data_IF_943831417368
#
_entry.id   IF_943831417368
#
_cell.length_a   1.000
_cell.length_b   1.000
_cell.length_c   1.000
_cell.angle_alpha   90.00
_cell.angle_beta   90.00
_cell.angle_gamma   90.00
#
_symmetry.space_group_name_H-M   'P 1'
#
loop_
_entity.id
_entity.type
_entity.pdbx_description
1 polymer ?
#
# COMPACT_ATOMS: atom_id res chain seq x y z
N UNK A 1 -6.80 -10.84 15.25
CA UNK A 1 -5.86 -11.41 15.20
C UNK A 1 -5.00 -10.87 13.79
N UNK A 2 -3.74 -11.80 14.06
CA UNK A 2 -2.79 -11.04 13.23
C UNK A 2 -3.08 -11.50 11.68
N UNK A 3 -3.03 -10.82 10.30
CA UNK A 3 -3.39 -10.78 9.34
C UNK A 3 -1.97 -10.40 8.44
N UNK A 4 -1.53 -11.72 7.49
CA UNK A 4 -0.37 -11.32 6.41
C UNK A 4 -0.68 -10.34 5.33
N UNK A 5 -2.45 -10.80 4.75
CA UNK A 5 -2.89 -10.42 3.54
C UNK A 5 -3.97 -9.89 3.94
N UNK A 6 -4.46 -8.95 2.55
CA UNK A 6 -5.26 -8.67 2.45
C UNK A 6 -6.34 -8.68 1.00
N UNK A 7 -7.53 -9.51 1.34
CA UNK A 7 -8.00 -9.70 0.19
C UNK A 7 -9.48 -9.46 -0.15
N UNK A 8 -10.50 -8.46 -0.97
CA UNK A 8 -11.47 -7.88 -1.68
C UNK A 8 -11.78 -8.68 -2.99
N UNK A 9 -13.39 -8.90 -2.84
CA UNK A 9 -13.99 -9.15 -4.00
C UNK A 9 -13.92 -7.84 -5.16
N UNK A 10 -13.23 -8.40 -6.51
CA UNK A 10 -13.83 -7.37 -7.30
C UNK A 10 -14.72 -6.46 -7.26
N UNK A 11 -14.55 -4.92 -7.69
CA UNK A 11 -15.88 -4.46 -7.78
C UNK A 11 -16.95 -4.78 -8.98
N UNK A 12 -18.22 -5.20 -9.16
CA UNK A 12 -19.01 -4.92 -10.04
C UNK A 12 -20.36 -4.33 -10.23
N UNK A 13 -20.83 -4.14 -11.35
CA UNK A 13 -21.55 -3.44 -11.23
C UNK A 13 -22.99 -3.67 -10.64
N UNK A 14 -23.66 -2.26 -10.25
CA UNK A 14 -24.97 -2.68 -9.25
C UNK A 14 -26.02 -3.93 -9.56
N UNK A 15 -25.97 -4.74 -8.52
CA UNK A 15 -27.01 -5.83 -8.75
C UNK A 15 -26.55 -7.21 -9.25
N UNK A 16 -25.25 -7.20 -9.88
CA UNK A 16 -23.88 -8.13 -10.45
C UNK A 16 -23.23 -8.81 -8.87
N UNK A 17 -22.90 -10.17 -8.49
CA UNK A 17 -22.12 -10.29 -7.71
C UNK A 17 -20.87 -10.95 -8.39
N UNK A 18 -20.18 -11.68 -8.08
CA UNK A 18 -18.97 -12.17 -8.36
C UNK A 18 -18.66 -13.06 -7.01
N UNK A 19 -17.43 -14.10 -7.14
CA UNK A 19 -16.53 -14.71 -6.09
C UNK A 19 -15.27 -14.71 -6.57
N UNK A 20 -14.79 -13.74 -7.32
CA UNK A 20 -13.65 -13.20 -7.97
C UNK A 20 -13.02 -11.93 -7.29
N UNK A 21 -11.32 -12.00 -6.45
CA UNK A 21 -11.42 -11.07 -5.80
C UNK A 21 -9.87 -10.71 -6.25
N UNK A 22 -9.15 -9.96 -5.19
CA UNK A 22 -7.59 -10.05 -5.02
C UNK A 22 -7.12 -10.19 -3.82
N UNK A 23 -6.20 -10.68 -3.51
CA UNK A 23 -5.21 -10.24 -2.56
C UNK A 23 -4.07 -10.07 -2.59
N UNK A 24 -3.97 -9.17 -1.67
CA UNK A 24 -2.48 -8.10 -1.88
C UNK A 24 -1.59 -8.45 -0.51
N UNK A 25 -0.45 -8.96 -0.47
CA UNK A 25 0.43 -8.66 1.01
C UNK A 25 1.80 -7.95 0.58
N UNK A 26 2.76 -7.66 1.51
CA UNK A 26 3.56 -6.87 1.72
C UNK A 26 4.97 -8.11 1.98
N UNK A 27 6.16 -7.46 1.83
CA UNK A 27 7.23 -7.95 2.52
C UNK A 27 8.21 -7.23 2.74
N UNK A 28 9.14 -6.44 3.69
CA UNK A 28 9.96 -5.73 4.14
C UNK A 28 10.59 -6.06 5.23
N UNK A 29 11.77 -6.01 5.29
CA UNK A 29 12.36 -5.94 6.36
C UNK A 29 13.57 -4.84 6.61
N UNK A 30 13.47 -4.10 7.65
CA UNK A 30 14.62 -2.65 7.51
C UNK A 30 15.87 -3.83 8.37
N UNK A 31 16.05 -4.26 8.89
CA UNK A 31 16.97 -4.67 9.64
C UNK A 31 18.05 -5.10 8.76
N UNK A 32 17.19 -6.34 7.93
CA UNK A 32 18.07 -7.08 6.58
C UNK A 32 18.68 -6.36 5.78
N UNK A 33 18.01 -5.30 5.56
CA UNK A 33 18.14 -4.26 4.09
C UNK A 33 19.26 -3.36 4.70
N UNK A 34 19.23 -3.04 5.80
CA UNK A 34 20.20 -1.77 6.20
C UNK A 34 21.54 -2.79 6.71
N UNK A 35 21.59 -4.36 6.53
CA UNK A 35 22.82 -4.85 6.59
C UNK A 35 23.35 -5.60 5.12
N UNK A 36 22.27 -5.60 4.32
CA UNK A 36 22.69 -6.11 2.92
C UNK A 36 21.74 -5.32 2.25
N UNK A 37 21.65 -4.52 1.47
CA UNK A 37 20.31 -4.05 0.73
C UNK A 37 19.89 -5.03 -0.12
N UNK A 38 20.95 -5.97 -1.19
CA UNK A 38 20.75 -7.11 -2.14
C UNK A 38 19.63 -7.82 -1.55
N UNK A 39 20.35 -8.79 -0.34
CA UNK A 39 20.00 -9.85 0.06
C UNK A 39 18.50 -9.19 1.11
N UNK A 40 18.24 -8.40 1.73
CA UNK A 40 16.68 -7.82 2.36
C UNK A 40 16.46 -7.43 1.38
N UNK A 41 16.40 -6.28 0.16
CA UNK A 41 14.99 -6.97 -0.99
C UNK A 41 14.76 -7.87 -1.59
N UNK A 42 15.59 -9.27 -2.16
CA UNK A 42 15.67 -10.15 -2.37
C UNK A 42 14.49 -10.86 -1.67
N UNK A 43 15.09 -11.36 -0.06
CA UNK A 43 13.80 -11.43 0.85
C UNK A 43 12.45 -11.18 1.06
N UNK A 44 12.78 -9.38 0.72
CA UNK A 44 11.14 -8.98 0.69
C UNK A 44 10.21 -9.47 -0.22
N UNK A 45 11.27 -9.94 -1.80
CA UNK A 45 9.60 -10.07 -2.33
C UNK A 45 9.54 -11.52 -2.27
N UNK A 46 10.53 -12.50 -2.34
CA UNK A 46 10.26 -13.76 -1.65
C UNK A 46 8.83 -13.77 -0.61
N UNK A 47 8.99 -12.93 0.70
CA UNK A 47 8.37 -13.11 2.22
C UNK A 47 6.81 -12.19 1.04
N UNK A 48 6.76 -11.38 0.25
CA UNK A 48 5.19 -11.03 -0.15
C UNK A 48 4.88 -11.66 -0.56
N UNK A 49 5.45 -12.53 -1.66
CA UNK A 49 4.68 -14.03 -2.61
C UNK A 49 4.28 -15.11 -2.00
N UNK A 50 5.14 -15.11 -0.80
CA UNK A 50 5.21 -16.48 -0.06
C UNK A 50 3.78 -16.26 1.04
N UNK A 51 3.09 -14.62 1.49
CA UNK A 51 2.07 -13.89 2.21
C UNK A 51 1.04 -14.57 1.38
N UNK A 52 0.90 -13.90 0.26
CA UNK A 52 -0.19 -14.45 -0.89
C UNK A 52 -0.51 -15.89 -1.31
N UNK A 53 0.64 -16.73 -1.39
CA UNK A 53 0.08 -17.92 -1.35
C UNK A 53 0.02 -18.53 -0.34
N UNK A 54 0.29 -18.41 0.88
CA UNK A 54 -0.34 -18.79 2.27
C UNK A 54 -1.72 -18.39 2.19
N UNK A 55 -2.39 -17.11 1.74
CA UNK A 55 -3.35 -16.79 2.07
C UNK A 55 -4.35 -17.71 0.81
N UNK A 56 -3.88 -17.71 -0.09
CA UNK A 56 -4.29 -19.18 -1.26
C UNK A 56 -4.43 -18.83 -2.57
N UNK A 57 -3.21 -17.76 -2.95
CA UNK A 57 -2.64 -17.56 -4.45
C UNK A 57 -2.53 -18.29 -4.89
N UNK A 58 -2.06 -18.34 -6.16
CA UNK A 58 -1.59 -19.23 -7.24
C UNK A 58 0.00 -17.93 -7.57
N UNK A 59 1.05 -18.09 -7.18
CA UNK A 59 2.10 -17.69 -6.91
C UNK A 59 2.56 -16.88 -8.97
N UNK A 60 2.13 -18.17 -9.38
CA UNK A 60 2.54 -17.69 -11.09
C UNK A 60 1.59 -17.07 -11.85
N UNK A 61 0.56 -16.04 -10.62
CA UNK A 61 -0.44 -15.15 -11.63
C UNK A 61 -0.28 -13.34 -10.46
N UNK A 62 0.78 -13.30 -9.89
CA UNK A 62 1.19 -12.52 -8.81
C UNK A 62 2.02 -11.49 -9.95
N UNK A 63 1.74 -10.41 -9.95
CA UNK A 63 2.69 -9.41 -10.27
C UNK A 63 3.00 -8.77 -8.97
N UNK A 64 3.74 -7.88 -9.17
CA UNK A 64 4.64 -7.21 -8.46
C UNK A 64 4.64 -5.72 -8.22
N UNK A 65 4.48 -4.50 -7.31
CA UNK A 65 4.52 -3.37 -6.98
C UNK A 65 5.98 -2.42 -5.78
N UNK A 66 6.78 -1.88 -6.06
CA UNK A 66 7.81 -1.99 -5.35
C UNK A 66 7.77 -0.22 -4.42
N UNK A 67 8.06 -0.10 -3.16
CA UNK A 67 8.23 0.81 -2.63
C UNK A 67 9.43 1.31 -2.18
N UNK A 68 10.04 2.00 -2.65
CA UNK A 68 11.27 2.42 -1.92
C UNK A 68 11.85 3.85 -1.03
N UNK A 69 12.34 3.99 -0.26
CA UNK A 69 12.51 5.10 0.58
C UNK A 69 14.18 5.00 0.74
N UNK A 70 14.88 5.99 0.80
CA UNK A 70 16.07 6.08 1.21
C UNK A 70 16.48 7.16 1.41
N UNK A 71 17.92 7.58 1.91
CA UNK A 71 18.50 8.82 2.59
C UNK A 71 18.96 9.27 1.35
N UNK A 72 19.02 10.82 1.45
CA UNK A 72 19.13 12.06 0.52
C UNK A 72 20.95 11.12 -0.12
N UNK A 73 20.83 11.08 -1.42
CA UNK A 73 21.88 10.51 -2.00
C UNK A 73 22.97 11.33 -2.08
N UNK A 74 22.59 12.74 -2.44
CA UNK A 74 24.27 13.94 -2.61
C UNK A 74 25.25 13.43 -3.81
N UNK A 75 26.33 13.65 -3.86
CA UNK A 75 27.05 13.32 -4.22
C UNK A 75 27.82 12.17 -4.06
N UNK A 76 27.82 11.37 -2.96
CA UNK A 76 28.45 10.26 -2.60
C UNK A 76 27.62 8.90 -3.03
N UNK A 77 28.67 7.98 -3.62
CA UNK A 77 28.56 7.32 -4.35
C UNK A 77 28.24 5.71 -3.44
N UNK A 78 28.39 6.02 -1.99
CA UNK A 78 28.33 4.90 -1.46
C UNK A 78 25.99 4.58 -0.94
N UNK A 79 25.89 5.89 -1.18
CA UNK A 79 24.49 6.28 -0.91
C UNK A 79 23.95 5.93 -2.14
N UNK A 80 24.47 6.29 -3.41
CA UNK A 80 23.33 5.75 -4.58
C UNK A 80 23.86 4.21 -4.31
N UNK A 81 24.57 3.04 -4.15
CA UNK A 81 24.82 2.13 -3.76
C UNK A 81 23.52 1.36 -3.29
N UNK A 82 23.55 2.13 -2.19
CA UNK A 82 22.21 1.13 -1.66
C UNK A 82 21.13 1.06 -2.69
N UNK A 83 20.40 1.93 -2.92
CA UNK A 83 18.98 1.61 -3.69
C UNK A 83 19.62 0.92 -5.06
N UNK A 84 20.67 0.86 -5.81
CA UNK A 84 20.55 0.16 -6.44
C UNK A 84 21.18 -1.21 -6.07
N UNK A 85 21.72 -1.74 -5.05
CA UNK A 85 21.88 -2.88 -4.38
C UNK A 85 20.23 -3.32 -4.32
N UNK A 86 19.51 -2.81 -3.52
CA UNK A 86 18.00 -3.66 -3.26
C UNK A 86 17.48 -3.62 -4.35
N UNK A 87 17.68 -2.80 -5.86
CA UNK A 87 16.66 -3.01 -7.14
C UNK A 87 17.47 -4.11 -7.43
N UNK A 88 18.70 -4.57 -7.60
CA UNK A 88 19.30 -5.84 -7.92
C UNK A 88 19.03 -7.25 -7.70
N UNK A 89 18.47 -7.16 -6.38
CA UNK A 89 18.01 -8.42 -5.26
C UNK A 89 16.75 -8.45 -5.37
N UNK A 90 15.97 -7.25 -6.31
CA UNK A 90 14.31 -7.56 -6.34
C UNK A 90 14.42 -8.24 -6.95
N UNK A 91 15.60 -7.64 -8.27
CA UNK A 91 15.31 -8.01 -9.78
C UNK A 91 15.64 -9.64 -9.91
N UNK A 92 16.56 -10.14 -9.23
CA UNK A 92 16.90 -11.34 -9.04
C UNK A 92 15.73 -12.40 -8.36
N UNK A 93 15.26 -12.20 -7.48
CA UNK A 93 14.18 -12.59 -6.93
C UNK A 93 13.00 -12.73 -8.37
N UNK A 94 12.78 -11.59 -9.27
CA UNK A 94 11.60 -11.56 -10.31
C UNK A 94 11.68 -12.53 -11.25
N UNK A 95 13.26 -12.57 -11.15
CA UNK A 95 13.69 -13.35 -12.71
C UNK A 95 13.72 -14.80 -12.17
N UNK A 96 14.19 -15.34 -10.94
CA UNK A 96 13.93 -16.12 -10.40
C UNK A 96 12.17 -17.37 -9.97
N UNK A 97 11.35 -16.22 -9.24
CA UNK A 97 10.06 -16.42 -9.39
C UNK A 97 9.09 -16.14 -10.71
N UNK A 98 9.98 -15.74 -11.74
CA UNK A 98 8.94 -15.34 -12.81
C UNK A 98 7.98 -14.13 -12.93
N UNK A 99 7.82 -12.86 -11.67
CA UNK A 99 7.10 -12.41 -11.59
C UNK A 99 7.43 -11.11 -11.73
N UNK A 100 6.58 -10.53 -12.49
CA UNK A 100 7.03 -8.48 -12.79
C UNK A 100 6.76 -7.85 -11.97
N UNK A 101 7.35 -7.01 -11.24
CA UNK A 101 7.12 -5.68 -11.01
C UNK A 101 6.04 -4.47 -11.83
N UNK A 102 5.02 -4.45 -12.02
CA UNK A 102 4.41 -3.48 -13.20
C UNK A 102 4.55 -2.00 -12.72
N UNK A 103 5.21 -1.80 -11.50
CA UNK A 103 5.42 -0.23 -11.16
C UNK A 103 5.68 0.35 -10.04
N UNK A 104 5.56 0.88 -9.79
CA UNK A 104 6.22 1.53 -7.53
C UNK A 104 6.27 2.94 -8.15
N UNK A 105 6.89 3.29 -7.06
CA UNK A 105 7.44 4.70 -6.51
C UNK A 105 8.67 4.73 -5.49
N UNK A 106 9.46 5.02 -5.76
CA UNK A 106 11.09 5.58 -5.22
C UNK A 106 10.69 7.03 -4.26
N UNK A 107 11.88 6.75 -3.87
CA UNK A 107 11.62 8.89 -3.12
C UNK A 107 13.33 8.50 -2.16
N UNK A 108 14.41 9.05 -2.46
CA UNK A 108 15.54 9.40 -1.97
C UNK A 108 15.48 10.45 -1.14
N UNK A 109 14.41 11.25 -0.42
CA UNK A 109 14.38 12.38 0.66
C UNK A 109 14.32 11.92 1.75
N UNK A 110 14.81 10.66 2.23
CA UNK A 110 14.64 10.36 3.74
C UNK A 110 15.84 11.09 4.65
N UNK A 111 16.58 12.05 4.49
CA UNK A 111 17.15 12.51 5.58
C UNK A 111 16.52 13.79 6.04
N UNK A 112 16.24 14.02 7.60
CA UNK A 112 16.19 14.86 8.20
C UNK A 112 17.49 15.20 9.01
N UNK A 113 17.61 16.93 8.75
CA UNK A 113 18.98 17.28 9.75
C UNK A 113 20.26 16.33 9.63
N UNK A 114 20.28 15.38 10.41
CA UNK A 114 21.64 14.24 10.26
C UNK A 114 21.07 12.87 10.47
N UNK A 115 19.97 12.90 10.72
CA UNK A 115 19.35 11.50 10.87
C UNK A 115 18.34 10.87 9.41
N UNK A 116 19.37 9.89 8.99
CA UNK A 116 19.08 9.11 7.49
C UNK A 116 17.88 7.88 8.35
N UNK A 117 17.32 7.63 6.94
CA UNK A 117 16.12 6.42 7.09
C UNK A 117 16.58 5.64 6.91
N UNK A 118 16.40 4.15 7.83
CA UNK A 118 16.96 3.27 7.24
C UNK A 118 16.68 2.45 5.75
N UNK A 119 17.56 1.81 5.08
CA UNK A 119 17.47 1.57 3.90
C UNK A 119 15.76 0.35 3.63
N UNK A 120 15.23 1.20 2.82
CA UNK A 120 13.62 0.94 2.64
C UNK A 120 13.56 0.47 1.11
N UNK A 121 13.36 -0.85 1.10
CA UNK A 121 12.30 -1.91 0.04
C UNK A 121 11.28 -2.52 0.57
N UNK A 122 9.74 -2.09 -0.08
CA UNK A 122 8.73 -3.19 0.81
C UNK A 122 8.51 -3.41 -0.95
N UNK A 123 8.66 -4.88 -0.55
CA UNK A 123 7.50 -5.79 -1.83
C UNK A 123 6.33 -5.79 -1.91
N UNK A 124 5.44 -5.46 -2.99
CA UNK A 124 4.00 -5.58 -2.46
C UNK A 124 3.33 -6.66 -3.72
N UNK A 125 3.01 -7.91 -3.27
CA UNK A 125 2.55 -9.18 -4.56
C UNK A 125 1.12 -8.63 -4.22
N UNK A 126 1.06 -8.83 -5.50
CA UNK A 126 -0.86 -9.35 -6.02
C UNK A 126 -0.96 -10.20 -6.53
N UNK A 127 -2.28 -10.91 -6.54
CA UNK A 127 -2.99 -11.88 -7.55
C UNK A 127 -3.97 -12.39 -7.35
N UNK A 128 -4.99 -12.52 -8.60
CA UNK A 128 -6.63 -13.07 -8.47
C UNK A 128 -6.54 -14.11 -7.66
N UNK A 129 -7.61 -14.31 -7.16
CA UNK A 129 -8.43 -15.14 -5.80
C UNK A 129 -9.84 -15.07 -5.88
N UNK A 130 -10.12 -16.80 -6.02
CA UNK A 130 -11.70 -17.21 -5.35
C UNK A 130 -11.43 -16.79 -4.11
N UNK A 131 -12.48 -16.56 -3.56
CA UNK A 131 -13.37 -16.19 -2.43
C UNK A 131 -13.04 -17.30 -1.71
N UNK A 132 -13.79 -18.49 -2.44
CA UNK A 132 -13.68 -19.63 -1.66
C UNK A 132 -12.19 -20.41 -2.10
N UNK A 133 -11.28 -19.81 -2.16
CA UNK A 133 -10.20 -20.63 -1.61
C UNK A 133 -8.77 -20.09 -0.88
N UNK A 134 -9.29 -18.72 0.04
CA UNK A 134 -8.68 -17.93 0.84
C UNK A 134 -8.72 -19.03 1.85
N UNK A 135 -7.09 -18.76 2.60
CA UNK A 135 -7.04 -19.38 3.69
C UNK A 135 -6.85 -18.26 4.62
N UNK A 136 -7.04 -18.30 5.73
CA UNK A 136 -7.24 -17.52 6.56
C UNK A 136 -5.72 -18.25 8.16
N UNK A 137 -5.36 -17.24 8.98
CA UNK A 137 -4.11 -17.18 9.82
C UNK A 137 -4.23 -18.45 10.81
N UNK A 138 -5.27 -17.98 11.63
CA UNK A 138 -5.31 -18.35 12.76
C UNK A 138 -5.61 -20.11 13.01
N UNK A 139 -5.10 -20.90 13.80
CA UNK A 139 -5.20 -22.32 14.18
C UNK A 139 -6.72 -22.30 14.17
N UNK A 140 -7.44 -23.13 13.53
CA UNK A 140 -9.03 -23.40 13.71
C UNK A 140 -8.81 -24.43 15.48
N UNK A 141 -8.13 -25.21 15.34
CA UNK A 141 -8.85 -26.54 16.22
C UNK A 141 -7.45 -27.10 16.93
N UNK A 142 -7.85 -28.06 18.34
CA UNK A 142 -6.46 -28.51 18.59
C UNK A 142 -6.34 -29.99 17.96
N UNK A 143 -5.40 -30.89 17.79
CA UNK A 143 -4.86 -32.15 17.06
C UNK A 143 -4.87 -32.18 16.16
N UNK A 144 -4.25 -30.79 15.08
CA UNK A 144 -4.20 -30.59 13.84
C UNK A 144 -2.76 -30.87 13.64
N UNK A 145 -2.11 -31.40 12.77
CA UNK A 145 -0.58 -31.47 12.39
C UNK A 145 -0.79 -30.09 11.65
N UNK A 146 0.94 -29.45 12.15
CA UNK A 146 1.34 -28.39 11.64
C UNK A 146 2.23 -28.51 11.37
N UNK A 147 2.50 -28.08 9.53
CA UNK A 147 3.69 -28.45 8.85
C UNK A 147 4.16 -27.32 7.91
N UNK A 148 5.58 -27.62 7.67
CA UNK A 148 6.31 -26.78 6.91
C UNK A 148 6.63 -26.94 5.70
N UNK A 149 6.79 -26.06 4.96
CA UNK A 149 6.80 -25.89 3.60
C UNK A 149 7.78 -24.72 3.27
N UNK A 150 8.91 -25.83 2.54
CA UNK A 150 10.43 -24.44 2.80
C UNK A 150 11.17 -25.42 1.61
N UNK A 151 12.12 -24.44 0.89
CA UNK A 151 13.25 -24.77 0.18
C UNK A 151 14.51 -24.13 0.20
N UNK A 152 15.33 -24.38 0.24
CA UNK A 152 16.53 -23.49 0.21
C UNK A 152 17.12 -22.84 -1.16
N UNK A 153 16.67 -23.67 -2.21
CA UNK A 153 16.51 -22.74 -3.58
C UNK A 153 15.22 -22.22 -4.01
N UNK A 154 15.33 -21.30 -5.07
CA UNK A 154 13.96 -21.17 -5.68
C UNK A 154 13.42 -22.20 -6.07
N UNK A 155 14.04 -23.10 -6.50
CA UNK A 155 13.28 -24.48 -7.41
C UNK A 155 12.36 -24.74 -6.18
N UNK A 156 13.44 -25.33 -4.91
CA UNK A 156 12.56 -25.79 -4.15
C UNK A 156 11.50 -25.23 -3.42
N UNK A 157 11.49 -23.97 -3.02
CA UNK A 157 10.53 -22.79 -2.76
C UNK A 157 9.54 -23.07 -3.49
N UNK A 158 9.35 -23.06 -4.49
CA UNK A 158 8.66 -22.73 -5.61
C UNK A 158 7.44 -24.26 -5.32
N UNK A 159 8.38 -25.36 -5.41
CA UNK A 159 8.37 -26.85 -5.74
C UNK A 159 7.07 -27.17 -4.27
N UNK A 160 7.40 -26.40 -3.00
CA UNK A 160 7.03 -26.36 -1.49
C UNK A 160 5.53 -25.38 -1.99
N UNK A 161 5.73 -24.32 -2.46
CA UNK A 161 4.44 -23.53 -2.77
C UNK A 161 2.95 -24.09 -3.56
N UNK A 162 3.87 -25.22 -4.78
CA UNK A 162 2.87 -25.48 -5.44
C UNK A 162 2.61 -26.90 -4.66
N UNK A 163 3.03 -27.48 -3.85
CA UNK A 163 2.43 -28.67 -2.94
C UNK A 163 1.44 -28.00 -2.32
N UNK A 164 2.10 -26.83 -1.42
CA UNK A 164 1.07 -26.45 -0.90
C UNK A 164 -0.64 -25.67 -1.07
N UNK A 165 -0.24 -25.40 -2.27
CA UNK A 165 -1.32 -24.56 -3.23
C UNK A 165 -2.56 -26.03 -3.61
N UNK A 166 -1.59 -27.28 -3.36
CA UNK A 166 -2.37 -28.26 -4.06
C UNK A 166 -3.44 -28.92 -2.88
N UNK A 167 -2.75 -28.70 -1.78
CA UNK A 167 -3.32 -28.79 -0.82
C UNK A 167 -4.71 -27.86 -0.37
N UNK A 168 -4.12 -26.65 -0.43
CA UNK A 168 -5.06 -25.71 0.07
C UNK A 168 -6.65 -25.98 -1.31
N UNK A 169 -6.46 -25.92 -2.11
CA UNK A 169 -7.02 -26.45 -3.16
C UNK A 169 -7.67 -27.41 -2.69
N UNK A 170 -7.32 -28.37 -2.33
CA UNK A 170 -8.35 -30.08 -2.01
C UNK A 170 -9.15 -29.79 -0.41
N UNK A 171 -9.16 -28.44 -0.17
CA UNK A 171 -9.71 -27.93 1.30
C UNK A 171 -8.71 -28.79 2.42
N UNK A 172 -7.28 -29.12 2.39
CA UNK A 172 -6.76 -30.03 3.41
C UNK A 172 -6.04 -28.97 4.06
N UNK A 173 -6.15 -27.91 3.92
CA UNK A 173 -5.47 -26.60 4.51
C UNK A 173 -6.71 -25.54 5.45
N UNK A 174 -6.09 -25.71 7.00
CA UNK A 174 -7.20 -24.64 8.02
C UNK A 174 -6.87 -23.90 7.88
N UNK A 175 -5.68 -23.64 7.97
CA UNK A 175 -4.77 -22.34 8.28
C UNK A 175 -3.28 -22.04 7.79
N UNK A 176 -2.98 -20.99 7.91
CA UNK A 176 -1.18 -20.93 7.05
C UNK A 176 -0.58 -19.78 7.81
N UNK A 177 0.47 -19.48 7.38
CA UNK A 177 1.68 -18.25 7.72
C UNK A 177 2.83 -18.25 6.87
N UNK A 178 2.99 -17.53 6.39
CA UNK A 178 4.35 -16.96 5.72
C UNK A 178 5.54 -17.18 6.79
N UNK A 179 6.26 -17.33 6.75
CA UNK A 179 7.26 -17.35 8.17
C UNK A 179 8.37 -15.81 7.85
N UNK A 180 8.45 -14.89 8.68
CA UNK A 180 9.30 -14.02 8.69
C UNK A 180 10.53 -14.11 9.39
N UNK A 181 10.24 -13.77 10.66
CA UNK A 181 11.18 -13.95 11.67
C UNK A 181 11.53 -15.19 12.87
N UNK A 182 11.15 -16.26 11.99
CA UNK A 182 11.29 -17.85 12.37
C UNK A 182 9.86 -18.64 12.44
N UNK A 183 9.99 -19.59 12.81
CA UNK A 183 8.75 -20.57 13.23
C UNK A 183 8.15 -20.53 14.15
N UNK A 184 8.99 -19.89 15.27
CA UNK A 184 8.28 -19.69 16.47
C UNK A 184 7.31 -18.62 16.57
N UNK A 185 7.26 -17.31 16.06
CA UNK A 185 6.74 -16.16 15.82
C UNK A 185 5.92 -16.64 15.06
N UNK A 186 5.74 -17.28 13.88
CA UNK A 186 4.63 -18.33 13.09
C UNK A 186 3.95 -18.84 13.63
N UNK A 187 4.17 -19.63 14.76
CA UNK A 187 3.40 -20.34 15.57
C UNK A 187 2.49 -19.73 16.58
N UNK A 188 3.45 -18.81 17.12
CA UNK A 188 2.65 -17.80 18.02
C UNK A 188 1.69 -16.99 17.47
N UNK A 189 1.91 -15.94 16.60
CA UNK A 189 0.37 -15.65 15.42
C UNK A 189 -0.34 -16.38 14.79
N UNK A 190 -0.28 -17.15 14.69
CA UNK A 190 -1.56 -18.27 14.48
C UNK A 190 -2.01 -18.59 15.93
N UNK A 191 -1.53 -19.04 17.03
CA UNK A 191 -2.09 -19.41 17.43
C UNK A 191 -3.11 -17.91 18.33
N UNK A 192 -3.03 -16.10 18.41
CA UNK A 192 -3.42 -15.73 18.87
C UNK A 192 -5.06 -15.40 18.70
N UNK A 193 -5.50 -15.53 17.53
CA UNK A 193 -6.48 -15.48 16.84
C UNK A 193 -7.97 -16.47 17.73
N UNK A 194 -7.70 -17.98 17.95
CA UNK A 194 -8.53 -18.18 18.37
C UNK A 194 -8.14 -19.15 19.46
N UNK A 195 -6.88 -18.77 19.99
CA UNK A 195 -6.20 -18.98 21.43
C UNK A 195 -6.37 -20.67 21.69
N UNK A 196 -5.85 -21.12 20.48
CA UNK A 196 -5.54 -22.76 19.70
C UNK A 196 -4.12 -22.64 20.12
N UNK A 197 -3.61 -23.39 21.00
CA UNK A 197 -2.12 -23.80 21.71
C UNK A 197 -1.19 -24.89 20.63
N UNK A 198 -0.37 -24.50 20.56
CA UNK A 198 0.64 -25.48 19.87
C UNK A 198 1.94 -26.46 20.56
N UNK A 199 2.04 -27.31 20.60
CA UNK A 199 3.52 -28.00 21.03
C UNK A 199 4.18 -28.98 20.07
N UNK A 200 5.56 -28.02 20.09
CA UNK A 200 6.35 -28.58 18.75
C UNK A 200 6.85 -30.44 18.85
N UNK A 201 7.36 -30.46 17.64
CA UNK A 201 7.24 -31.83 17.81
C UNK A 201 8.92 -32.23 17.84
N UNK A 202 9.97 -31.70 17.50
CA UNK A 202 11.23 -31.26 17.75
C UNK A 202 12.28 -29.85 18.03
N UNK A 203 12.92 -30.29 18.83
CA UNK A 203 13.52 -28.85 18.86
C UNK A 203 14.69 -29.32 17.63
N UNK A 204 14.85 -30.07 17.06
CA UNK A 204 15.84 -30.09 16.23
C UNK A 204 16.18 -28.50 15.15
N UNK A 205 14.80 -28.21 14.68
CA UNK A 205 14.69 -26.85 13.88
C UNK A 205 15.12 -25.38 14.33
N UNK A 206 15.60 -25.15 13.60
CA UNK A 206 16.07 -23.44 14.38
C UNK A 206 15.02 -22.30 14.01
N UNK A 207 14.14 -22.50 15.20
CA UNK A 207 13.09 -21.72 15.62
C UNK A 207 13.07 -20.58 15.56
N UNK A 208 14.06 -19.71 15.26
CA UNK A 208 14.22 -18.32 15.31
C UNK A 208 15.03 -17.89 14.32
N UNK A 209 15.38 -18.26 13.14
CA UNK A 209 15.75 -18.24 12.07
C UNK A 209 14.76 -17.39 10.99
N UNK A 210 15.26 -16.39 10.21
CA UNK A 210 13.84 -15.46 9.54
C UNK A 210 14.01 -16.98 8.04
N UNK A 211 12.67 -17.11 7.75
CA UNK A 211 13.04 -18.42 6.57
C UNK A 211 12.04 -17.48 5.55
N UNK A 212 12.60 -16.88 4.85
CA UNK A 212 11.68 -15.69 3.72
C UNK A 212 11.42 -17.31 2.73
N UNK A 213 9.82 -16.98 2.31
CA UNK A 213 8.87 -17.79 1.37
C UNK A 213 8.99 -19.35 2.01
N UNK A 214 9.13 -19.44 3.18
CA UNK A 214 8.61 -20.50 3.87
C UNK A 214 7.04 -20.41 4.31
N UNK A 215 6.24 -21.53 4.68
CA UNK A 215 5.30 -21.42 4.89
C UNK A 215 4.77 -22.51 5.89
N UNK A 216 4.25 -22.03 6.88
CA UNK A 216 3.18 -22.81 8.15
C UNK A 216 1.93 -22.85 7.97
N UNK A 217 1.81 -24.28 8.16
CA UNK A 217 0.29 -24.87 7.79
C UNK A 217 -0.11 -25.95 8.47
N UNK A 218 -1.35 -25.47 9.35
CA UNK A 218 -2.23 -26.68 10.09
C UNK A 218 -2.98 -26.83 9.20
N UNK A 219 -2.89 -28.71 8.85
CA UNK A 219 -3.62 -29.58 7.96
C UNK A 219 -5.02 -30.45 8.90
N UNK A 220 -5.65 -30.24 7.91
CA UNK A 220 -7.16 -31.19 8.75
C UNK A 220 -6.41 -32.59 8.42
N UNK A 221 -5.58 -33.16 7.88
CA UNK A 221 -5.11 -34.65 8.18
C UNK A 221 -3.61 -34.68 8.09
N UNK A 222 -2.91 -36.16 8.28
CA UNK A 222 -1.66 -35.91 7.99
C UNK A 222 -1.58 -36.34 6.14
N UNK A 223 0.17 -35.65 6.72
CA UNK A 223 0.12 -36.19 4.82
C UNK A 223 1.89 -36.52 5.34
N UNK A 224 2.31 -37.93 4.26
CA UNK A 224 3.02 -38.32 4.49
C UNK A 224 4.38 -37.94 4.09
N UNK A 225 5.52 -37.86 4.53
CA UNK A 225 6.82 -37.53 3.64
C UNK A 225 6.74 -35.72 4.16
N UNK A 226 5.97 -35.46 4.20
CA UNK A 226 6.09 -33.59 5.00
C UNK A 226 6.65 -32.96 6.02
N UNK A 227 7.72 -32.31 6.42
CA UNK A 227 8.16 -31.63 7.34
C UNK A 227 6.67 -31.46 8.54
N UNK A 228 6.56 -32.37 9.37
CA UNK A 228 5.29 -31.78 10.44
C UNK A 228 6.45 -31.16 11.86
N UNK A 229 6.16 -29.83 11.94
CA UNK A 229 6.91 -29.23 12.95
C UNK A 229 6.47 -29.03 14.49
N UNK A 230 4.73 -29.76 14.47
CA UNK A 230 4.41 -30.00 15.58
C UNK A 230 2.43 -30.53 15.58
N UNK A 231 1.98 -29.72 16.61
CA UNK A 231 0.34 -30.26 16.58
C UNK A 231 -0.16 -29.46 17.07
N UNK A 232 -1.30 -29.17 17.21
CA UNK A 232 -2.31 -27.91 17.49
C UNK A 232 -2.81 -28.37 19.08
N UNK A 233 -3.33 -27.96 20.13
CA UNK A 233 -3.47 -28.01 21.12
C UNK A 233 -4.40 -27.43 21.80
N UNK A 234 -4.90 -28.12 22.99
CA UNK A 234 -6.70 -27.73 23.36
C UNK A 234 -6.12 -26.61 24.47
N UNK A 235 -4.27 -26.61 25.02
CA UNK A 235 -4.10 -25.99 26.25
C UNK A 235 -3.89 -24.46 25.03
N UNK A 236 -3.89 -23.65 26.00
CA UNK A 236 -3.42 -21.97 25.75
C UNK A 236 -2.24 -21.43 26.63
N UNK A 237 -1.39 -22.47 25.61
CA UNK A 237 -0.04 -22.30 25.77
C UNK A 237 1.13 -22.63 24.27
N UNK A 238 2.03 -22.30 24.16
CA UNK A 238 3.20 -22.74 22.73
C UNK A 238 4.25 -23.46 23.57
N UNK A 239 4.09 -24.70 23.36
CA UNK A 239 5.53 -25.52 24.07
C UNK A 239 6.42 -25.88 23.20
N UNK A 240 7.67 -25.58 23.18
CA UNK A 240 8.94 -25.62 22.29
C UNK A 240 10.14 -26.51 23.03
N UNK A 241 9.92 -27.45 23.25
CA UNK A 241 11.45 -28.21 23.75
C UNK A 241 10.67 -28.34 25.31
N UNK A 242 11.62 -27.86 25.89
CA UNK A 242 11.37 -27.05 27.60
C UNK A 242 10.81 -25.31 27.49
N UNK A 243 10.49 -24.81 26.91
CA UNK A 243 10.08 -23.58 26.87
C UNK A 243 8.40 -23.86 26.26
N UNK A 244 8.01 -22.90 27.12
CA UNK A 244 6.59 -22.61 27.29
C UNK A 244 5.82 -21.15 27.82
N UNK A 245 5.30 -20.95 27.01
CA UNK A 245 4.80 -19.63 27.25
C UNK A 245 3.11 -19.36 26.97
N UNK A 246 1.96 -18.20 27.80
CA UNK A 246 0.85 -18.45 27.76
C UNK A 246 0.74 -17.49 26.51
N UNK A 247 -0.43 -17.70 25.92
CA UNK A 247 -0.71 -16.99 24.51
C UNK A 247 -1.16 -15.92 25.47
N UNK A 248 -1.81 -15.69 26.69
CA UNK A 248 -2.26 -14.53 26.83
C UNK A 248 -1.11 -13.53 27.52
N UNK A 249 -0.06 -13.86 27.61
CA UNK A 249 1.34 -13.18 27.81
C UNK A 249 2.04 -13.05 26.64
N UNK A 250 2.07 -14.05 25.79
CA UNK A 250 2.59 -13.87 24.06
C UNK A 250 1.49 -12.28 23.54
N UNK A 251 0.23 -12.13 23.72
CA UNK A 251 -0.58 -11.97 23.05
C UNK A 251 -0.34 -10.07 23.82
N UNK A 252 -0.32 -9.92 25.06
CA UNK A 252 -0.21 -8.79 25.77
C UNK A 252 1.51 -8.26 26.09
N UNK A 253 2.41 -9.10 24.97
CA UNK A 253 3.64 -8.96 24.82
C UNK A 253 3.72 -7.57 23.61
N UNK A 254 3.08 -8.55 22.43
CA UNK A 254 2.81 -8.46 20.85
C UNK A 254 2.79 -7.08 21.05
N UNK A 255 0.77 -6.99 21.55
CA UNK A 255 0.42 -5.47 21.71
C UNK A 255 1.06 -4.07 22.40
N UNK A 256 2.11 -4.42 23.42
CA UNK A 256 2.81 -3.39 24.21
C UNK A 256 4.17 -3.35 23.55
N UNK A 257 4.60 -3.46 22.42
CA UNK A 257 5.56 -3.71 21.69
C UNK A 257 6.30 -2.04 21.19
N UNK A 258 4.45 -0.92 20.67
CA UNK A 258 4.97 0.27 19.93
C UNK A 258 4.29 1.35 20.99
N UNK A 259 3.27 0.44 22.26
CA UNK A 259 2.65 1.41 22.87
C UNK A 259 3.11 2.86 23.57
N UNK A 260 4.43 2.27 23.83
CA UNK A 260 4.76 4.01 24.21
C UNK A 260 4.88 4.62 23.04
N UNK A 261 5.24 4.42 21.95
CA UNK A 261 5.72 5.17 20.67
C UNK A 261 4.06 5.32 19.90
N UNK A 262 3.51 4.77 20.39
CA UNK A 262 2.31 4.68 19.26
C UNK A 262 1.03 4.49 20.21
N UNK A 263 0.16 5.03 20.81
CA UNK A 263 -0.38 4.26 22.13
C UNK A 263 -2.10 3.82 20.97
N UNK A 264 -2.16 2.68 21.65
CA UNK A 264 -3.55 2.28 20.69
C UNK A 264 -4.94 3.35 21.66
N UNK A 265 -4.94 3.51 22.55
CA UNK A 265 -5.80 4.51 23.35
C UNK A 265 -5.28 6.18 23.52
N UNK A 266 -5.74 6.33 23.08
CA UNK A 266 -5.85 7.84 23.17
C UNK A 266 -6.04 9.10 24.55
N UNK A 267 -4.98 9.90 25.15
CA UNK A 267 -5.99 10.12 26.11
C UNK A 267 -7.55 11.09 26.07
N UNK A 268 -8.39 10.68 26.67
CA UNK A 268 -9.48 11.31 26.42
C UNK A 268 -9.89 13.01 26.56
N UNK A 269 -9.55 13.13 25.74
CA UNK A 269 -9.41 14.83 24.75
C UNK A 269 -10.95 15.73 25.29
N UNK A 270 -11.91 15.08 25.90
CA UNK A 270 -12.87 15.43 26.31
C UNK A 270 -14.30 15.13 24.91
N UNK A 271 -15.37 16.04 25.23
CA UNK A 271 -16.81 15.97 24.21
C UNK A 271 -16.17 16.27 22.64
N UNK A 272 -16.13 15.93 21.68
CA UNK A 272 -15.76 16.35 20.23
C UNK A 272 -16.90 16.52 19.91
N UNK A 273 -17.41 17.83 19.61
CA UNK A 273 -18.50 18.58 18.82
C UNK A 273 -18.56 17.94 17.68
N UNK A 274 -20.02 17.28 17.03
CA UNK A 274 -20.67 16.58 16.01
C UNK A 274 -20.95 17.93 15.02
N UNK A 275 -20.63 18.00 14.08
CA UNK A 275 -21.02 19.09 13.20
C UNK A 275 -22.29 18.30 12.31
N UNK A 276 -23.10 18.35 11.95
CA UNK A 276 -24.31 17.89 11.13
C UNK A 276 -24.70 19.48 10.18
N UNK A 277 -24.53 19.35 8.91
CA UNK A 277 -24.74 20.07 8.00
C UNK A 277 -26.30 19.29 7.43
N UNK A 278 -27.61 20.07 7.73
CA UNK A 278 -28.79 19.27 7.17
C UNK A 278 -29.05 20.70 6.17
N UNK A 279 -29.81 20.17 4.98
CA UNK A 279 -30.81 21.66 4.43
C UNK A 279 -31.94 20.63 3.85
N UNK A 280 -32.89 21.45 3.89
CA UNK A 280 -34.00 20.73 3.20
C UNK A 280 -34.11 21.19 1.37
N UNK A 281 -33.24 22.35 1.18
CA UNK A 281 -33.21 22.93 0.37
C UNK A 281 -31.58 23.13 -0.62
N UNK A 282 -31.39 22.60 -1.70
CA UNK A 282 -29.24 22.71 -2.19
C UNK A 282 -29.60 24.34 -2.44
N UNK A 283 -28.67 24.63 -1.99
CA UNK A 283 -28.32 26.42 -2.75
C UNK A 283 -27.98 26.32 -4.00
N UNK A 284 -29.29 26.86 -4.50
CA UNK A 284 -29.12 27.19 -6.43
C UNK A 284 -28.27 28.30 -6.60
N UNK A 285 -27.34 28.10 -7.64
CA UNK A 285 -26.21 29.00 -8.61
C UNK A 285 -26.95 30.01 -8.80
N UNK A 286 -26.37 31.28 -8.68
CA UNK A 286 -26.49 32.39 -8.95
C UNK A 286 -27.20 32.31 -10.82
N UNK A 287 -25.86 31.87 -11.31
CA UNK A 287 -26.28 31.25 -12.91
C UNK A 287 -26.37 29.99 -13.25
N UNK A 288 -27.26 29.65 -13.91
CA UNK A 288 -27.84 28.45 -14.49
C UNK A 288 -27.63 28.24 -15.07
N UNK A 289 -26.96 27.06 -15.77
CA UNK A 289 -26.17 26.47 -16.88
C UNK A 289 -26.56 24.86 -16.93
N UNK A 290 -27.28 24.47 -18.05
CA UNK A 290 -27.44 23.03 -18.29
C UNK A 290 -26.34 22.13 -17.86
N UNK A 291 -25.14 22.81 -18.59
CA UNK A 291 -24.02 21.95 -18.62
C UNK A 291 -23.36 22.92 -18.32
N UNK A 292 -22.37 23.20 -17.04
CA UNK A 292 -21.25 23.74 -16.60
C UNK A 292 -19.82 23.31 -17.11
N UNK A 293 -18.92 24.53 -17.40
CA UNK A 293 -17.71 24.01 -18.02
C UNK A 293 -16.67 24.05 -16.97
N UNK A 294 -16.38 22.80 -17.13
CA UNK A 294 -15.40 22.34 -15.87
C UNK A 294 -13.54 22.48 -16.58
N UNK A 295 -12.96 23.21 -16.11
CA UNK A 295 -11.63 23.63 -16.83
C UNK A 295 -10.61 22.89 -16.10
N UNK A 296 -10.02 21.75 -16.67
CA UNK A 296 -8.99 20.49 -15.70
C UNK A 296 -7.33 21.55 -16.31
N UNK A 297 -6.45 22.54 -15.50
CA UNK A 297 -5.12 22.73 -15.77
C UNK A 297 -4.18 21.07 -15.56
N UNK A 298 -3.49 21.18 -16.58
CA UNK A 298 -2.93 19.69 -16.89
C UNK A 298 -1.22 20.43 -16.77
N UNK A 299 -0.35 20.50 -15.79
CA UNK A 299 1.03 20.68 -15.90
C UNK A 299 1.89 19.64 -15.60
N UNK A 300 2.86 19.71 -16.18
CA UNK A 300 4.21 19.01 -16.38
C UNK A 300 4.02 18.01 -14.72
N UNK A 301 4.33 16.63 -14.93
CA UNK A 301 3.53 16.15 -13.49
C UNK A 301 2.52 15.73 -13.05
N UNK A 302 1.23 16.39 -13.40
CA UNK A 302 0.32 15.54 -12.90
C UNK A 302 -0.16 14.53 -13.80
N UNK A 303 -0.98 14.32 -12.87
CA UNK A 303 -1.60 13.16 -12.69
C UNK A 303 -2.58 12.75 -12.27
N UNK A 304 -3.79 11.61 -13.32
CA UNK A 304 -5.07 11.76 -13.01
C UNK A 304 -5.76 12.64 -13.36
N UNK A 305 -5.58 13.37 -14.33
CA UNK A 305 -6.25 14.40 -15.47
C UNK A 305 -7.52 13.99 -16.69
N UNK A 306 -7.29 12.56 -16.53
CA UNK A 306 -8.19 11.57 -17.34
C UNK A 306 -9.45 11.24 -16.79
N UNK A 307 -8.86 10.77 -15.25
CA UNK A 307 -10.15 10.03 -14.19
C UNK A 307 -10.81 11.38 -13.95
N UNK A 308 -10.21 12.10 -13.79
CA UNK A 308 -10.91 13.78 -12.71
C UNK A 308 -12.08 14.07 -14.38
N UNK A 309 -11.75 14.08 -15.66
CA UNK A 309 -12.45 14.59 -16.54
C UNK A 309 -13.45 13.70 -17.13
N UNK A 310 -13.25 12.27 -16.71
CA UNK A 310 -14.56 10.95 -16.41
C UNK A 310 -15.04 11.28 -15.71
N UNK A 311 -14.70 11.68 -14.13
CA UNK A 311 -15.68 11.88 -13.30
C UNK A 311 -16.62 13.39 -12.97
N UNK A 312 -16.11 13.87 -13.81
CA UNK A 312 -16.84 15.41 -14.51
C UNK A 312 -17.66 15.29 -15.34
N UNK A 313 -17.98 14.51 -16.63
CA UNK A 313 -18.37 13.95 -17.68
C UNK A 313 -19.57 13.09 -17.16
N UNK A 314 -19.34 12.22 -16.38
CA UNK A 314 -20.40 11.17 -15.54
C UNK A 314 -21.34 12.29 -14.31
N UNK A 315 -20.71 13.23 -13.84
CA UNK A 315 -21.38 14.18 -13.19
C UNK A 315 -22.15 15.49 -14.09
N UNK A 316 -22.07 15.26 -15.48
CA UNK A 316 -23.51 15.89 -16.30
C UNK A 316 -22.54 17.18 -16.84
N UNK A 317 -20.99 17.68 -16.21
CA UNK A 317 -20.57 18.81 -16.71
C UNK A 317 -20.20 18.57 -18.02
N UNK A 318 -19.49 19.98 -18.72
CA UNK A 318 -18.40 19.83 -19.91
C UNK A 318 -17.47 19.80 -19.50
N UNK A 319 -16.15 19.17 -19.51
CA UNK A 319 -14.71 19.27 -18.90
C UNK A 319 -13.67 19.12 -20.03
N UNK A 320 -12.91 19.84 -19.89
CA UNK A 320 -12.04 19.80 -20.79
C UNK A 320 -10.97 19.82 -19.99
N UNK A 321 -9.69 19.72 -20.24
CA UNK A 321 -8.21 19.23 -20.16
C UNK A 321 -7.72 19.87 -20.68
N UNK A 322 -6.62 20.88 -19.64
CA UNK A 322 -6.06 22.63 -20.31
C UNK A 322 -4.47 22.22 -20.09
N UNK A 323 -3.78 21.70 -21.14
CA UNK A 323 -2.39 21.50 -21.00
C UNK A 323 -1.57 22.80 -20.85
N UNK A 324 -0.99 22.87 -20.01
CA UNK A 324 0.43 24.04 -19.41
C UNK A 324 1.32 23.33 -20.09
N UNK A 325 2.15 24.72 -21.71
CA UNK A 325 2.84 24.30 -21.55
C UNK A 325 3.91 25.09 -21.47
N UNK A 326 5.14 24.45 -21.36
CA UNK A 326 6.44 25.16 -20.24
C UNK A 326 7.65 25.21 -21.14
N UNK A 327 7.61 24.48 -21.99
CA UNK A 327 9.33 24.21 -22.74
C UNK A 327 9.79 25.58 -22.53
N UNK A 328 9.43 26.47 -23.50
CA UNK A 328 9.88 27.86 -23.53
C UNK A 328 9.25 28.83 -22.72
N UNK A 329 9.75 29.73 -22.58
CA UNK A 329 9.18 31.27 -21.87
C UNK A 329 7.84 31.71 -23.12
N UNK A 330 7.98 31.58 -24.51
CA UNK A 330 7.24 31.61 -24.85
C UNK A 330 5.17 31.00 -24.28
N UNK A 331 5.76 29.75 -24.65
CA UNK A 331 5.25 28.54 -24.14
C UNK A 331 4.39 28.76 -22.89
N UNK A 332 4.91 29.40 -21.96
CA UNK A 332 4.58 29.66 -20.81
C UNK A 332 3.59 30.89 -20.68
N UNK A 333 3.83 32.09 -21.69
CA UNK A 333 3.29 33.34 -21.76
C UNK A 333 1.79 32.82 -22.55
N UNK A 334 2.02 31.88 -23.80
CA UNK A 334 0.43 31.78 -24.32
C UNK A 334 -0.21 30.86 -23.59
N UNK A 335 0.58 29.91 -22.48
CA UNK A 335 -0.54 29.30 -21.61
C UNK A 335 -0.92 30.03 -20.40
N UNK A 336 -0.44 30.96 -20.20
CA UNK A 336 -0.85 31.84 -19.20
C UNK A 336 -1.97 32.70 -19.78
N UNK A 337 -2.13 33.28 -21.47
CA UNK A 337 -2.88 33.83 -21.98
C UNK A 337 -4.42 33.21 -22.41
N UNK A 338 -3.70 32.13 -22.75
CA UNK A 338 -4.68 31.16 -23.48
C UNK A 338 -5.96 30.61 -22.27
N UNK A 339 -5.28 30.66 -20.62
CA UNK A 339 -5.66 29.80 -19.80
C UNK A 339 -6.73 30.87 -19.15
N UNK A 340 -6.48 32.31 -19.02
CA UNK A 340 -7.30 32.88 -18.25
C UNK A 340 -8.61 33.32 -19.47
N UNK A 341 -8.27 32.85 -20.43
CA UNK A 341 -9.38 33.20 -21.59
C UNK A 341 -10.10 32.21 -21.00
N UNK A 342 -9.60 30.55 -21.25
CA UNK A 342 -10.47 29.34 -20.64
C UNK A 342 -11.45 29.85 -19.60
N UNK A 343 -10.85 30.11 -18.80
CA UNK A 343 -11.25 30.42 -16.93
C UNK A 343 -12.34 31.32 -17.43
N UNK A 344 -12.50 32.27 -17.72
CA UNK A 344 -13.71 33.48 -18.61
C UNK A 344 -14.78 32.79 -18.84
N UNK A 345 -14.99 31.52 -19.45
CA UNK A 345 -15.59 31.17 -20.11
C UNK A 345 -16.11 29.73 -19.10
N UNK A 346 -15.42 29.46 -18.10
CA UNK A 346 -15.58 28.17 -16.92
C UNK A 346 -16.41 28.49 -16.26
N UNK A 347 -16.75 27.62 -15.73
CA UNK A 347 -17.75 27.25 -14.05
C UNK A 347 -17.30 26.99 -13.04
N UNK A 348 -16.33 26.24 -13.52
CA UNK A 348 -15.69 25.44 -12.38
C UNK A 348 -13.99 25.38 -13.01
N UNK A 349 -13.00 25.07 -12.03
CA UNK A 349 -11.62 24.84 -12.15
C UNK A 349 -11.70 23.25 -11.19
N UNK A 350 -11.00 22.80 -11.82
CA UNK A 350 -10.75 21.21 -11.05
C UNK A 350 -8.97 21.01 -11.14
N UNK A 351 -7.87 21.44 -10.19
CA UNK A 351 -6.32 20.92 -10.04
C UNK A 351 -6.59 19.68 -9.49
N UNK A 352 -5.80 18.61 -10.85
CA UNK A 352 -5.53 17.15 -10.18
C UNK A 352 -4.43 17.07 -9.14
N UNK A 353 -4.17 15.94 -8.68
CA UNK A 353 -2.73 15.03 -8.10
C UNK A 353 -1.74 15.25 -8.57
N UNK A 354 -0.95 14.65 -8.41
CA UNK A 354 0.82 14.34 -9.03
C UNK A 354 1.80 15.32 -8.64
N UNK A 355 2.48 15.54 -8.89
CA UNK A 355 3.81 16.13 -8.71
C UNK A 355 4.52 17.27 -9.56
N UNK A 356 3.76 18.20 -9.63
CA UNK A 356 3.67 19.19 -10.77
C UNK A 356 5.24 20.23 -10.58
N UNK A 357 5.49 19.90 -11.75
CA UNK A 357 7.19 20.27 -11.94
C UNK A 357 8.32 19.80 -11.20
N UNK A 358 8.03 19.00 -10.57
CA UNK A 358 9.43 18.19 -9.61
C UNK A 358 9.11 18.57 -8.05
N UNK A 359 8.06 18.32 -6.82
CA UNK A 359 7.96 19.11 -6.06
C UNK A 359 9.53 19.47 -5.04
N UNK A 360 10.18 18.79 -5.37
CA UNK A 360 11.57 19.00 -4.66
C UNK A 360 12.69 19.95 -4.72
N UNK A 361 13.28 20.59 -3.93
CA UNK A 361 13.65 20.52 -3.07
C UNK A 361 12.88 21.31 -2.46
N UNK A 362 12.24 22.42 -2.48
CA UNK A 362 11.71 23.58 -1.96
C UNK A 362 10.11 23.26 -1.50
N UNK A 363 9.45 22.50 -1.40
CA UNK A 363 8.08 21.62 -1.18
C UNK A 363 6.98 21.67 -3.01
N UNK A 364 5.67 20.95 -2.14
CA UNK A 364 5.05 21.04 -3.44
C UNK A 364 4.60 21.91 -4.02
N UNK A 365 3.75 21.46 -5.23
CA UNK A 365 2.80 22.69 -6.10
C UNK A 365 3.44 24.13 -6.50
N UNK A 366 4.59 24.01 -6.34
CA UNK A 366 5.16 24.93 -6.97
C UNK A 366 5.25 25.68 -8.36
N UNK A 367 5.06 25.21 -9.43
CA UNK A 367 4.85 25.32 -10.89
C UNK A 367 3.58 25.64 -10.90
N UNK A 368 1.81 24.70 -9.95
CA UNK A 368 0.69 25.56 -10.03
C UNK A 368 0.93 26.91 -9.09
N UNK A 369 1.59 27.07 -8.16
CA UNK A 369 1.23 28.14 -7.26
C UNK A 369 1.41 29.42 -7.80
N UNK A 370 3.09 29.22 -8.85
CA UNK A 370 4.06 30.29 -9.70
C UNK A 370 2.74 30.68 -11.22
N UNK A 371 1.86 30.08 -11.67
CA UNK A 371 1.12 29.97 -12.64
C UNK A 371 -0.24 31.13 -12.50
N UNK A 372 -0.67 29.91 -11.22
CA UNK A 372 -2.02 30.77 -10.69
C UNK A 372 -1.63 32.36 -9.83
N UNK A 373 -0.84 32.15 -9.26
CA UNK A 373 -0.13 34.01 -9.05
C UNK A 373 0.12 34.82 -9.66
N UNK A 374 0.22 34.35 -11.70
CA UNK A 374 0.30 35.53 -12.74
C UNK A 374 -1.23 36.41 -12.86
N UNK A 375 -0.98 37.60 -13.15
CA UNK A 375 -1.72 38.46 -12.80
C UNK A 375 -2.92 38.10 -13.71
N UNK A 376 -3.01 37.89 -14.90
CA UNK A 376 -3.69 37.78 -15.68
C UNK A 376 -4.63 36.34 -15.38
N UNK A 377 -3.98 35.11 -15.06
CA UNK A 377 -4.42 34.22 -14.06
C UNK A 377 -5.45 34.42 -12.80
N UNK A 378 -4.78 35.36 -12.21
CA UNK A 378 -5.06 35.93 -10.66
C UNK A 378 -6.04 36.17 -11.18
N UNK A 379 -6.54 37.10 -11.83
CA UNK A 379 -7.43 38.16 -11.89
C UNK A 379 -8.93 37.52 -12.76
N UNK A 380 -8.83 36.56 -13.54
CA UNK A 380 -10.04 35.76 -14.10
C UNK A 380 -10.43 34.53 -12.96
N UNK A 381 -9.88 33.90 -12.17
CA UNK A 381 -9.51 33.03 -10.78
C UNK A 381 -10.63 33.94 -9.97
N UNK A 382 -10.32 35.20 -9.89
CA UNK A 382 -10.65 36.13 -8.49
C UNK A 382 -12.56 36.20 -8.88
N UNK A 383 -12.57 36.95 -10.23
CA UNK A 383 -13.87 36.89 -11.39
C UNK A 383 -14.45 35.37 -11.11
N UNK A 384 -14.05 34.69 -11.27
CA UNK A 384 -14.75 33.11 -11.50
C UNK A 384 -15.34 33.45 -9.63
N UNK A 385 -14.95 33.34 -8.80
CA UNK A 385 -15.01 32.88 -7.13
C UNK A 385 -15.84 33.77 -6.82
N UNK A 386 -15.60 35.31 -6.62
CA UNK A 386 -15.72 36.45 -6.51
C UNK A 386 -17.39 37.01 -6.79
N UNK A 387 -17.49 36.73 -8.57
CA UNK A 387 -18.45 37.31 -9.32
C UNK A 387 -19.47 36.77 -10.05
N UNK A 388 -18.66 35.46 -10.31
CA UNK A 388 -19.95 34.51 -11.25
C UNK A 388 -20.18 33.34 -10.80
N UNK A 389 -20.13 33.01 -9.10
CA UNK A 389 -20.33 32.64 -7.83
C UNK A 389 -19.51 30.84 -8.58
N UNK A 390 -18.94 30.61 -9.30
CA UNK A 390 -17.85 29.58 -9.78
C UNK A 390 -17.63 28.72 -8.48
N UNK A 391 -16.94 27.83 -9.07
CA UNK A 391 -16.26 26.88 -7.80
C UNK A 391 -14.79 26.35 -7.95
N UNK A 392 -13.84 25.95 -7.68
CA UNK A 392 -12.83 25.36 -7.86
C UNK A 392 -11.98 24.37 -6.63
N UNK A 393 -12.06 23.16 -7.06
CA UNK A 393 -11.49 22.21 -6.26
C UNK A 393 -9.93 22.02 -6.90
N UNK A 394 -8.88 21.08 -5.39
CA UNK A 394 -7.74 20.75 -5.73
C UNK A 394 -7.93 19.40 -4.86
N UNK A 395 -6.88 18.89 -5.36
CA UNK A 395 -6.86 17.70 -5.18
C UNK A 395 -5.35 16.54 -5.06
N UNK A 396 -5.16 16.61 -3.94
CA UNK A 396 -3.79 16.13 -3.31
C UNK A 396 -2.70 17.49 -3.56
N UNK A 397 -1.93 17.29 -4.79
CA UNK A 397 -1.33 18.36 -5.23
C UNK A 397 -1.71 19.71 -5.59
N UNK A 398 -3.20 19.62 -6.19
CA UNK A 398 -3.54 20.93 -6.54
C UNK A 398 -4.48 20.73 -5.19
N UNK A 399 -4.40 20.42 -4.04
CA UNK A 399 -5.34 20.78 -2.59
C UNK A 399 -3.99 21.60 -2.24
N UNK A 400 -2.93 21.25 -2.16
CA UNK A 400 -1.34 22.00 -1.56
C UNK A 400 -1.28 23.37 -2.24
N UNK A 401 -1.66 23.24 -3.74
CA UNK A 401 -1.61 24.04 -4.43
C UNK A 401 -2.57 25.60 -3.55
N UNK A 402 -4.12 25.52 -3.52
CA UNK A 402 -4.86 25.71 -3.30
C UNK A 402 -4.54 26.69 -1.28
N UNK A 403 -4.03 25.62 -1.09
CA UNK A 403 -3.19 26.10 0.68
C UNK A 403 -2.55 27.17 0.26
N UNK A 404 -1.63 26.67 -0.52
CA UNK A 404 -0.60 28.11 -0.95
C UNK A 404 -0.98 29.42 -1.74
N UNK A 405 -1.87 29.27 -2.41
CA UNK A 405 -2.62 30.78 -2.94
C UNK A 405 -3.52 30.77 -1.99
N UNK A 406 -3.37 30.51 -0.66
CA UNK A 406 -5.04 31.28 0.24
C UNK A 406 -6.26 30.87 0.05
N UNK A 407 -6.24 30.72 -1.15
CA UNK A 407 -8.10 30.35 -1.06
C UNK A 407 -8.54 28.72 -0.28
N UNK A 408 -7.58 28.57 0.07
CA UNK A 408 -8.09 27.33 1.06
C UNK A 408 -7.14 27.68 2.91
N UNK A 409 -7.61 28.21 3.93
CA UNK A 409 -8.91 28.26 4.17
C UNK A 409 -9.79 29.89 3.91
N UNK A 410 -8.83 30.28 3.23
CA UNK A 410 -9.44 31.67 3.69
C UNK A 410 -9.93 32.58 2.26
N UNK A 411 -10.51 31.79 0.93
CA UNK A 411 -11.33 31.93 -0.05
C UNK A 411 -10.26 32.82 -0.95
N UNK A 412 -9.48 33.92 -0.47
CA UNK A 412 -8.81 34.92 -1.50
C UNK A 412 -7.11 34.31 -1.49
#
# INVERSE_FOLDING_TARGET
SPSQAMAALLPVLPGSKTEQGSVMAWGCDPDALSADPYTGAHSAVYTSVAKIVAAGADYHKAYLTFQEFFEKLRNEPVRWGKPFAALLGALDAQLELSAAAIGGKDSMSGTFLDHDVPPTLISFAIAPVCAGELVTTDFKSAGHGVYLFYGGTAEQKTAAWECFTALARAGKVASAWAVENGLAEAVMKMSLGNKVGFAAASTALDWYQPMPGAIVAELTEEIPDAVCIGITTAEKTITIGSDEASISELLALNDSVLESVYPTKTQDAGTVESFTYETEKRAAPAVKIARPKALIPVFPGTNCEYDTQRALLEAGADAEQFIIRNLTSADVADSVERFAKAVKDSQIIVIPGGFSGGDEPDGSAKLITAFFRNAAVKEQVTDLLEKRDGLMLGVCNGFQALIKLGLVPYGK
#
